data_IF_806458982373
#
_entry.id   IF_806458982373
#
_cell.length_a   1.000
_cell.length_b   1.000
_cell.length_c   1.000
_cell.angle_alpha   90.00
_cell.angle_beta   90.00
_cell.angle_gamma   90.00
#
_symmetry.space_group_name_H-M   'P 1'
#
loop_
_entity.id
_entity.type
_entity.pdbx_description
1 polymer ?
#
# COMPACT_ATOMS: atom_id res chain seq x y z
N UNK A 1 22.05 -9.15 4.95
CA UNK A 1 21.71 -8.63 5.56
C UNK A 1 20.24 -7.94 4.31
N UNK A 2 19.18 -9.23 5.12
CA UNK A 2 18.05 -8.45 4.41
C UNK A 2 17.02 -7.49 4.52
N UNK A 3 17.11 -6.41 4.00
CA UNK A 3 15.73 -5.01 4.69
C UNK A 3 15.05 -5.81 4.03
N UNK A 4 13.87 -6.04 4.73
CA UNK A 4 12.29 -6.43 4.71
C UNK A 4 11.63 -4.86 4.76
N UNK A 5 10.78 -4.38 3.87
CA UNK A 5 9.94 -3.00 3.72
C UNK A 5 8.73 -3.38 4.24
N UNK A 6 8.38 -3.34 4.95
CA UNK A 6 6.58 -3.51 5.08
C UNK A 6 5.82 -2.40 4.37
N UNK A 7 5.22 -3.31 3.78
CA UNK A 7 3.81 -3.15 3.19
C UNK A 7 3.11 -2.02 3.49
N UNK A 8 2.59 -1.22 3.25
CA UNK A 8 1.12 -0.29 3.75
C UNK A 8 0.82 -0.20 2.46
N UNK A 9 -0.16 -0.30 2.15
CA UNK A 9 -1.55 -0.45 1.17
C UNK A 9 -2.33 -1.36 1.09
N UNK A 10 -3.54 -1.32 2.07
CA UNK A 10 -4.63 -2.41 1.50
C UNK A 10 -5.68 -2.00 2.42
N UNK A 11 -6.11 -1.02 2.65
CA UNK A 11 -7.35 -0.95 3.42
C UNK A 11 -8.34 0.53 3.06
N UNK A 12 -8.26 0.86 2.47
CA UNK A 12 -8.73 2.19 1.01
C UNK A 12 -10.06 2.58 0.54
N UNK A 13 -10.12 0.66 -0.31
CA UNK A 13 -11.45 0.47 -1.05
C UNK A 13 -12.81 -0.03 -0.90
N UNK A 14 -12.58 -0.54 0.58
CA UNK A 14 -13.81 -1.19 0.70
C UNK A 14 -15.24 -0.13 1.64
N UNK A 15 -14.73 1.06 1.88
CA UNK A 15 -15.57 2.33 2.40
C UNK A 15 -16.41 2.50 1.90
N UNK A 16 -16.51 2.54 0.47
CA UNK A 16 -17.79 3.42 -0.47
C UNK A 16 -18.07 2.47 -0.99
N UNK A 17 -18.88 1.09 -0.39
CA UNK A 17 -19.78 0.42 -0.75
C UNK A 17 -21.20 0.08 0.51
N UNK A 18 -21.16 0.85 1.27
CA UNK A 18 -22.19 0.48 2.21
C UNK A 18 -23.41 1.95 2.30
N UNK A 19 -22.71 3.13 1.49
CA UNK A 19 -23.55 3.62 1.70
C UNK A 19 -25.16 3.98 0.55
N UNK A 20 -24.87 3.03 -0.35
CA UNK A 20 -25.74 3.25 -1.15
C UNK A 20 -27.29 2.37 -0.84
N UNK A 21 -27.39 1.75 0.18
CA UNK A 21 -28.43 0.87 0.75
C UNK A 21 -29.76 1.59 1.29
N UNK A 22 -29.64 2.72 1.78
CA UNK A 22 -30.65 3.54 2.65
C UNK A 22 -31.40 4.59 1.70
N UNK A 23 -31.50 4.51 0.69
CA UNK A 23 -32.81 5.43 0.04
C UNK A 23 -33.42 4.18 -0.87
N UNK A 24 -34.82 4.00 0.21
CA UNK A 24 -35.72 3.63 -0.57
C UNK A 24 -37.26 4.31 -0.33
N UNK A 25 -37.58 4.66 -1.57
CA UNK A 25 -38.80 5.94 -1.59
C UNK A 25 -40.11 5.51 -0.68
N UNK A 26 -40.04 5.97 0.32
CA UNK A 26 -41.69 6.17 1.44
C UNK A 26 -42.43 5.82 0.50
N UNK A 27 -43.72 4.74 0.98
CA UNK A 27 -45.21 4.47 0.05
C UNK A 27 -45.73 5.69 0.86
N UNK A 28 -46.18 6.67 0.10
CA UNK A 28 -47.45 7.75 -0.04
C UNK A 28 -48.68 6.52 0.41
N UNK A 29 -49.08 6.56 1.76
CA UNK A 29 -50.27 5.94 2.48
C UNK A 29 -50.97 6.54 3.53
N UNK A 30 -51.92 7.18 3.46
CA UNK A 30 -53.12 7.51 4.39
C UNK A 30 -53.18 8.29 5.68
N UNK A 31 -52.73 9.34 5.26
CA UNK A 31 -53.09 10.91 6.56
C UNK A 31 -54.41 10.99 6.90
N UNK A 32 -54.92 10.00 7.81
CA UNK A 32 -56.09 10.33 8.80
C UNK A 32 -55.73 9.45 9.75
N UNK A 33 -54.78 8.69 10.36
CA UNK A 33 -54.81 8.12 11.50
C UNK A 33 -53.69 8.96 12.69
N UNK A 34 -53.21 9.82 12.82
CA UNK A 34 -52.08 10.49 13.24
C UNK A 34 -52.70 11.69 14.37
N UNK A 35 -54.16 11.97 14.54
CA UNK A 35 -54.79 12.80 15.91
C UNK A 35 -54.98 11.76 16.70
N UNK A 36 -55.21 10.86 16.92
CA UNK A 36 -55.69 10.09 18.19
C UNK A 36 -54.43 9.45 19.18
N UNK A 37 -53.29 9.73 18.89
CA UNK A 37 -52.20 8.61 19.90
C UNK A 37 -51.54 9.70 20.50
N UNK A 38 -51.52 11.52 19.97
CA UNK A 38 -50.83 12.70 20.65
C UNK A 38 -51.00 12.67 22.18
N UNK A 39 -51.85 12.28 23.00
CA UNK A 39 -52.60 11.97 24.19
C UNK A 39 -52.60 11.46 25.68
N UNK A 40 -51.55 10.86 24.79
CA UNK A 40 -51.59 9.56 25.52
C UNK A 40 -49.81 8.85 26.28
N UNK A 41 -49.12 9.93 26.16
CA UNK A 41 -47.80 9.68 26.19
C UNK A 41 -47.31 10.46 27.54
N UNK A 42 -47.65 11.61 27.89
CA UNK A 42 -47.16 12.56 28.90
C UNK A 42 -48.09 12.32 30.54
N UNK A 43 -47.67 11.03 30.46
CA UNK A 43 -47.35 10.92 32.27
C UNK A 43 -47.17 9.47 32.39
N UNK A 44 -46.09 8.86 31.72
CA UNK A 44 -44.95 8.27 32.58
C UNK A 44 -43.88 9.30 32.87
N UNK A 45 -44.10 9.81 33.87
CA UNK A 45 -42.70 10.03 35.31
C UNK A 45 -41.85 8.38 34.99
N UNK A 46 -41.48 8.36 34.25
CA UNK A 46 -40.00 7.36 33.81
C UNK A 46 -39.08 7.01 34.91
N UNK A 47 -39.54 6.35 36.51
CA UNK A 47 -38.91 6.03 37.14
C UNK A 47 -37.46 5.19 36.49
N UNK A 48 -36.58 6.24 35.62
CA UNK A 48 -35.52 5.93 35.79
C UNK A 48 -34.69 4.92 36.25
N UNK A 49 -34.42 3.63 35.99
CA UNK A 49 -34.03 2.86 37.54
C UNK A 49 -32.46 3.45 37.89
N UNK A 50 -31.84 3.35 39.12
CA UNK A 50 -30.87 3.87 39.39
C UNK A 50 -29.66 3.28 38.30
N UNK A 51 -28.80 3.65 37.96
CA UNK A 51 -28.09 3.52 36.75
C UNK A 51 -26.61 2.31 38.00
N UNK A 52 -26.29 1.64 37.55
CA UNK A 52 -25.54 0.47 38.13
C UNK A 52 -24.13 1.62 38.44
N UNK A 53 -24.04 1.30 39.79
CA UNK A 53 -22.45 2.09 40.26
C UNK A 53 -21.39 2.34 39.21
N UNK A 54 -21.14 0.92 38.54
CA UNK A 54 -20.12 0.96 37.37
C UNK A 54 -20.25 1.27 36.51
N UNK A 55 -21.42 2.08 36.34
CA UNK A 55 -21.59 2.86 35.10
C UNK A 55 -21.22 4.22 35.21
N UNK A 56 -21.62 4.65 36.37
CA UNK A 56 -21.38 5.92 37.14
C UNK A 56 -20.32 6.46 37.32
N UNK A 57 -19.42 5.30 37.23
CA UNK A 57 -17.38 5.72 37.33
C UNK A 57 -16.97 6.05 36.18
N UNK A 58 -17.65 5.21 35.05
CA UNK A 58 -16.98 5.46 33.56
C UNK A 58 -17.60 6.64 32.92
N UNK A 59 -18.93 7.45 33.78
CA UNK A 59 -18.80 8.02 33.19
C UNK A 59 -18.18 9.59 33.79
N UNK A 60 -18.63 9.53 35.07
CA UNK A 60 -17.17 10.49 35.40
C UNK A 60 -15.75 10.45 34.79
N UNK A 61 -15.48 9.15 34.45
CA UNK A 61 -13.77 9.09 33.68
C UNK A 61 -14.42 9.74 32.83
N UNK A 62 -15.36 8.91 32.01
CA UNK A 62 -15.82 9.97 30.21
C UNK A 62 -15.63 11.61 30.38
N UNK A 63 -16.19 11.89 31.66
CA UNK A 63 -16.58 13.85 31.81
C UNK A 63 -15.19 14.17 32.10
N UNK A 64 -14.10 13.58 33.17
CA UNK A 64 -13.00 14.09 33.05
C UNK A 64 -12.04 14.20 31.61
N UNK A 65 -12.00 12.99 30.99
CA UNK A 65 -11.30 12.78 29.81
C UNK A 65 -12.29 13.92 28.63
N UNK A 66 -13.13 14.33 28.69
CA UNK A 66 -13.34 15.69 28.08
C UNK A 66 -13.04 16.71 28.35
N UNK A 67 -12.90 17.02 29.89
CA UNK A 67 -12.55 17.84 30.26
C UNK A 67 -10.98 18.00 29.72
N UNK A 68 -10.34 17.31 29.78
CA UNK A 68 -8.59 17.47 29.89
C UNK A 68 -8.26 17.34 28.47
N UNK A 69 -9.56 16.97 27.39
CA UNK A 69 -9.14 16.90 25.69
C UNK A 69 -9.94 18.41 25.40
N UNK A 70 -10.70 19.04 26.67
CA UNK A 70 -11.15 20.92 26.28
C UNK A 70 -12.15 19.98 25.31
N UNK A 71 -13.20 19.53 25.25
CA UNK A 71 -14.15 18.91 24.35
C UNK A 71 -15.44 19.73 25.63
N UNK A 72 -16.22 20.88 24.15
CA UNK A 72 -16.84 21.11 24.90
C UNK A 72 -18.61 20.42 24.75
N UNK A 73 -18.88 19.47 23.64
CA UNK A 73 -19.85 18.52 23.68
C UNK A 73 -19.46 17.02 23.98
N UNK A 74 -20.13 16.72 25.00
CA UNK A 74 -19.67 15.02 25.02
C UNK A 74 -20.67 14.20 24.31
N UNK A 75 -20.76 14.80 22.77
CA UNK A 75 -21.34 13.66 21.81
C UNK A 75 -20.41 12.84 21.59
N UNK A 76 -20.47 11.38 20.82
CA UNK A 76 -19.96 10.64 20.30
C UNK A 76 -18.78 11.25 19.47
N UNK A 77 -19.25 11.77 18.16
CA UNK A 77 -18.77 12.27 17.15
C UNK A 77 -17.76 13.62 17.36
N UNK A 78 -17.47 13.94 18.97
CA UNK A 78 -16.85 14.91 19.38
C UNK A 78 -15.58 14.14 20.24
N UNK A 79 -15.95 13.39 20.60
CA UNK A 79 -15.27 12.08 20.83
C UNK A 79 -14.19 11.58 20.12
N UNK A 80 -14.92 10.81 19.14
CA UNK A 80 -14.20 10.15 17.82
C UNK A 80 -13.70 11.07 17.26
N UNK A 81 -13.98 12.14 17.20
CA UNK A 81 -13.11 13.51 16.26
C UNK A 81 -12.06 13.51 17.35
N UNK A 82 -11.48 13.98 18.46
CA UNK A 82 -10.71 14.39 19.47
C UNK A 82 -9.93 13.35 19.02
N UNK A 83 -10.10 12.12 19.65
CA UNK A 83 -9.36 10.42 19.86
C UNK A 83 -8.56 10.64 18.31
N UNK A 84 -9.29 10.72 17.23
CA UNK A 84 -8.60 10.72 15.88
C UNK A 84 -7.37 12.01 15.19
N UNK A 85 -7.67 12.96 15.86
CA UNK A 85 -6.88 14.45 16.02
C UNK A 85 -6.21 13.93 16.99
N UNK A 86 -5.90 13.28 18.25
CA UNK A 86 -5.00 13.17 18.85
C UNK A 86 -3.77 11.89 17.88
N UNK A 87 -4.50 10.70 17.91
CA UNK A 87 -3.57 9.78 17.06
C UNK A 87 -3.10 10.45 15.98
N UNK A 88 -4.18 10.81 15.10
CA UNK A 88 -2.76 12.05 14.33
C UNK A 88 -1.99 12.57 14.21
N UNK A 89 -1.95 13.43 15.58
CA UNK A 89 -1.05 14.52 15.95
C UNK A 89 -0.03 13.82 16.69
N UNK A 90 -0.09 12.44 17.20
CA UNK A 90 0.82 11.39 17.71
C UNK A 90 1.53 10.60 16.72
N UNK A 91 0.84 10.24 15.74
CA UNK A 91 1.99 9.47 14.56
C UNK A 91 2.45 10.74 13.64
N UNK A 92 2.11 11.85 13.41
CA UNK A 92 2.98 12.93 12.83
C UNK A 92 4.02 13.28 13.87
N UNK A 93 3.79 13.21 14.83
CA UNK A 93 4.85 13.36 15.81
C UNK A 93 5.66 12.28 15.61
N UNK A 94 5.54 11.24 15.83
CA UNK A 94 6.26 9.92 15.76
C UNK A 94 6.76 9.92 14.34
N UNK A 95 6.60 10.79 13.19
CA UNK A 95 6.77 10.56 11.98
C UNK A 95 8.12 11.89 11.93
N UNK A 96 7.86 12.40 12.40
CA UNK A 96 9.40 13.90 12.74
C UNK A 96 9.65 13.51 13.47
N UNK A 97 9.50 12.98 14.60
CA UNK A 97 11.19 12.09 15.51
C UNK A 97 11.70 11.09 15.00
N UNK A 98 11.15 10.75 13.89
CA UNK A 98 11.96 9.46 13.26
C UNK A 98 12.85 10.36 12.43
N UNK A 99 12.29 11.42 11.71
CA UNK A 99 13.15 12.17 10.50
C UNK A 99 13.92 12.35 11.07
N UNK A 100 14.09 13.17 12.03
CA UNK A 100 15.26 14.11 13.53
C UNK A 100 16.73 13.19 13.45
N UNK A 101 15.95 11.83 13.77
CA UNK A 101 16.71 10.30 14.08
C UNK A 101 17.64 10.15 12.89
N UNK A 102 16.99 10.16 11.99
CA UNK A 102 17.60 9.84 10.65
C UNK A 102 18.93 11.10 10.38
N UNK A 103 18.43 12.23 10.40
CA UNK A 103 18.98 13.45 10.09
C UNK A 103 20.41 13.62 11.06
N UNK A 104 20.00 13.21 12.13
CA UNK A 104 21.10 13.31 13.69
C UNK A 104 22.19 11.63 12.82
N UNK A 105 21.65 10.91 12.77
CA UNK A 105 22.45 9.37 12.07
C UNK A 105 23.02 9.83 10.74
N UNK A 106 22.63 10.94 10.05
CA UNK A 106 23.49 11.56 9.16
C UNK A 106 24.22 12.34 9.34
N UNK A 107 23.57 13.57 10.25
CA UNK A 107 25.05 14.57 10.89
C UNK A 107 26.40 14.04 11.45
N UNK A 108 26.13 12.75 11.96
CA UNK A 108 27.08 12.23 13.25
C UNK A 108 28.05 11.16 11.99
N UNK A 109 27.62 10.80 11.09
CA UNK A 109 28.20 9.84 9.78
C UNK A 109 28.95 10.97 9.22
N UNK A 110 28.41 12.00 8.63
CA UNK A 110 29.67 13.30 8.26
C UNK A 110 30.33 13.90 8.94
N UNK A 111 29.94 14.26 10.37
CA UNK A 111 31.06 14.44 11.16
C UNK A 111 32.22 13.61 11.25
N UNK A 112 31.67 12.33 11.36
CA UNK A 112 32.89 10.77 11.74
C UNK A 112 33.83 11.62 10.42
N UNK A 113 33.58 10.82 9.50
CA UNK A 113 34.27 11.38 8.09
C UNK A 113 34.82 12.61 7.83
N UNK A 114 34.25 14.08 8.25
CA UNK A 114 35.12 14.86 7.99
C UNK A 114 36.37 14.85 9.37
N UNK A 115 35.86 14.29 9.92
CA UNK A 115 36.97 14.14 11.21
C UNK A 115 38.26 13.40 10.95
N UNK A 116 38.05 12.38 10.02
CA UNK A 116 39.04 11.56 9.27
C UNK A 116 39.74 11.81 8.25
N UNK A 117 38.54 12.95 7.02
CA UNK A 117 39.74 14.13 6.44
C UNK A 117 40.35 14.76 6.84
N UNK A 118 40.03 15.43 8.23
CA UNK A 118 41.17 16.79 8.79
C UNK A 118 42.36 15.85 9.25
N UNK A 119 41.73 14.87 10.15
CA UNK A 119 43.18 13.78 10.03
C UNK A 119 44.38 13.54 9.28
N UNK A 120 43.18 12.97 8.31
CA UNK A 120 44.90 13.12 6.98
C UNK A 120 44.94 14.08 6.07
N UNK A 121 44.80 15.26 6.13
CA UNK A 121 45.14 16.48 5.54
C UNK A 121 46.38 17.05 6.95
N UNK A 122 45.88 16.53 8.15
CA UNK A 122 46.95 17.06 9.21
C UNK A 122 47.94 16.28 8.94
N UNK A 123 48.13 15.23 8.39
CA UNK A 123 49.05 14.08 8.62
C UNK A 123 50.36 14.47 7.35
N UNK A 124 49.41 15.02 6.74
CA UNK A 124 49.60 15.09 5.14
C UNK A 124 50.57 16.19 5.15
N UNK A 125 49.80 17.70 5.83
CA UNK A 125 50.76 18.72 6.07
C UNK A 125 52.14 18.56 6.96
N UNK A 126 51.49 17.65 7.95
CA UNK A 126 53.20 17.16 8.97
C UNK A 126 54.20 16.48 8.13
N UNK A 127 53.80 15.64 7.01
CA UNK A 127 54.31 14.91 6.52
C UNK A 127 55.10 15.84 4.94
N UNK A 128 54.81 16.68 4.58
CA UNK A 128 55.36 17.69 3.16
C UNK A 128 55.75 18.54 4.40
N UNK A 129 55.90 19.27 5.68
CA UNK A 129 56.82 20.02 6.49
C UNK A 129 58.04 19.16 6.97
N UNK A 130 57.88 18.21 7.05
CA UNK A 130 58.69 17.58 7.65
C UNK A 130 59.62 16.68 6.09
N UNK A 131 59.59 16.63 4.72
CA UNK A 131 59.98 16.53 3.65
C UNK A 131 60.59 18.14 3.79
N UNK A 132 59.71 19.48 3.35
CA UNK A 132 60.34 20.29 3.76
C UNK A 132 61.73 20.47 3.82
N UNK A 133 61.74 20.07 5.43
CA UNK A 133 63.26 20.50 5.93
C UNK A 133 64.32 19.64 5.54
N UNK A 134 63.89 18.24 4.87
CA UNK A 134 64.86 17.23 4.92
C UNK A 134 65.67 17.53 3.05
N UNK A 135 65.33 18.65 2.49
CA UNK A 135 65.78 18.70 1.36
C UNK A 135 65.72 18.25 0.12
N UNK A 136 65.37 16.96 -0.22
CA UNK A 136 65.18 16.18 -1.21
C UNK A 136 64.00 16.30 -2.31
N UNK A 137 63.50 18.03 -1.82
CA UNK A 137 62.13 18.58 -2.68
C UNK A 137 61.47 18.49 -3.93
N UNK A 138 62.41 18.32 -5.35
CA UNK A 138 61.67 18.52 -6.60
C UNK A 138 61.91 17.19 -7.20
N UNK A 139 63.03 16.23 -7.08
CA UNK A 139 63.06 15.05 -8.10
C UNK A 139 61.84 14.07 -7.34
N UNK A 140 61.82 14.07 -5.57
CA UNK A 140 60.88 12.95 -5.40
C UNK A 140 59.35 13.60 -5.51
N UNK A 141 58.88 14.69 -5.63
CA UNK A 141 57.74 15.28 -5.92
C UNK A 141 57.21 14.44 -7.29
N UNK A 142 58.41 15.10 -8.18
CA UNK A 142 58.32 14.79 -9.79
C UNK A 142 57.58 13.30 -9.80
N UNK A 143 58.83 12.40 -9.56
CA UNK A 143 58.24 10.92 -9.55
C UNK A 143 57.25 10.83 -8.84
N UNK A 144 56.65 11.26 -7.89
CA UNK A 144 55.55 10.99 -6.90
C UNK A 144 54.24 11.21 -7.88
N UNK A 145 54.22 12.58 -8.63
CA UNK A 145 53.34 12.68 -9.57
C UNK A 145 53.11 11.83 -10.68
N UNK A 146 54.24 11.38 -11.14
CA UNK A 146 54.11 10.71 -12.50
C UNK A 146 53.71 9.17 -11.98
N UNK A 147 54.08 8.81 -10.73
CA UNK A 147 53.28 7.77 -10.26
C UNK A 147 51.69 7.73 -9.55
N UNK A 148 51.48 8.79 -9.14
CA UNK A 148 49.99 8.99 -9.24
C UNK A 148 49.22 8.75 -10.70
N UNK A 149 49.65 10.09 -11.60
CA UNK A 149 49.39 10.21 -12.88
C UNK A 149 49.30 8.40 -13.82
N UNK A 150 50.40 7.60 -13.09
CA UNK A 150 50.27 6.62 -13.83
C UNK A 150 49.06 5.44 -13.39
N UNK A 151 49.09 5.48 -11.93
CA UNK A 151 47.96 4.74 -10.79
C UNK A 151 46.54 5.48 -11.28
N UNK A 152 45.95 6.85 -11.65
CA UNK A 152 45.19 7.27 -12.15
C UNK A 152 44.97 6.67 -13.67
N UNK A 153 45.42 6.57 -14.28
CA UNK A 153 45.35 5.58 -16.14
C UNK A 153 45.24 4.53 -15.73
N UNK A 154 46.01 3.57 -14.68
CA UNK A 154 45.12 2.45 -14.46
C UNK A 154 43.96 2.16 -14.29
N UNK A 155 43.05 3.00 -12.85
CA UNK A 155 42.31 2.88 -12.74
C UNK A 155 41.35 3.42 -13.75
N UNK A 156 41.36 4.19 -14.18
CA UNK A 156 40.67 4.48 -15.63
C UNK A 156 40.55 3.69 -17.21
N UNK A 157 41.56 2.76 -16.84
CA UNK A 157 41.62 1.75 -17.69
C UNK A 157 40.72 0.37 -17.41
N UNK A 158 40.49 0.56 -15.90
CA UNK A 158 39.88 -0.36 -15.42
C UNK A 158 38.68 -0.24 -15.36
N UNK A 159 38.02 0.66 -15.18
CA UNK A 159 36.87 1.37 -15.50
C UNK A 159 36.35 1.37 -16.68
N UNK A 160 37.03 1.81 -17.87
CA UNK A 160 37.11 1.72 -19.45
C UNK A 160 36.44 0.13 -19.68
N UNK A 161 37.34 -1.04 -19.05
CA UNK A 161 37.69 -2.55 -19.15
C UNK A 161 35.68 -2.97 -18.66
N UNK A 162 35.81 -2.52 -17.28
CA UNK A 162 33.91 -2.84 -16.42
C UNK A 162 33.12 -2.01 -17.55
N UNK A 163 33.39 -1.02 -17.70
CA UNK A 163 31.98 -0.29 -18.81
C UNK A 163 32.06 -1.15 -20.26
N UNK A 164 33.34 -1.97 -20.82
CA UNK A 164 32.69 -3.26 -21.72
C UNK A 164 32.51 -4.04 -21.57
N UNK A 165 32.81 -4.42 -20.30
CA UNK A 165 31.94 -5.54 -19.84
C UNK A 165 30.41 -5.83 -19.40
N UNK A 166 30.03 -4.66 -19.05
CA UNK A 166 28.30 -4.17 -18.92
C UNK A 166 27.77 -3.68 -19.92
N UNK A 167 26.92 -4.93 -20.36
CA UNK A 167 26.02 -4.63 -21.75
C UNK A 167 25.33 -3.07 -21.72
N UNK A 168 25.60 -2.65 -23.19
CA UNK A 168 25.22 -1.10 -23.18
C UNK A 168 23.58 -0.93 -23.00
N UNK A 169 22.83 -2.09 -22.84
CA UNK A 169 21.90 -1.77 -22.38
C UNK A 169 21.13 -2.86 -21.53
N UNK A 170 20.66 -2.74 -20.29
CA UNK A 170 20.18 -3.88 -19.13
C UNK A 170 19.08 -4.22 -19.87
N UNK A 171 19.30 -5.64 -19.70
CA UNK A 171 18.19 -6.36 -20.66
C UNK A 171 16.76 -6.13 -20.17
N UNK A 172 16.18 -5.67 -18.51
CA UNK A 172 15.22 -5.35 -17.74
C UNK A 172 15.61 -3.94 -17.13
N UNK A 173 15.24 -2.94 -17.72
CA UNK A 173 14.88 -1.69 -17.69
C UNK A 173 13.76 -1.82 -16.21
N UNK A 174 14.03 -0.88 -14.98
CA UNK A 174 13.28 -0.71 -13.67
C UNK A 174 11.77 -0.44 -14.08
N UNK A 175 11.44 0.27 -15.23
CA UNK A 175 10.20 0.10 -15.84
C UNK A 175 9.36 -0.45 -16.35
N UNK A 176 9.99 -1.46 -16.80
CA UNK A 176 9.40 -3.03 -17.20
C UNK A 176 9.47 -3.61 -15.99
N UNK A 177 10.35 -3.96 -15.16
CA UNK A 177 10.16 -4.73 -13.75
C UNK A 177 8.70 -4.30 -13.25
N UNK A 178 8.99 -2.80 -13.01
CA UNK A 178 7.41 -2.37 -12.20
C UNK A 178 6.56 -2.56 -12.99
N UNK A 179 6.47 -2.68 -14.79
CA UNK A 179 5.30 -3.09 -15.58
C UNK A 179 4.80 -4.37 -14.88
N UNK A 180 5.81 -5.33 -15.12
CA UNK A 180 5.85 -6.72 -14.47
C UNK A 180 5.15 -6.95 -13.29
N UNK A 181 5.89 -6.21 -12.10
CA UNK A 181 5.07 -6.12 -10.72
C UNK A 181 3.34 -5.62 -10.60
N UNK A 182 2.92 -4.78 -11.42
CA UNK A 182 1.75 -4.07 -11.57
C UNK A 182 1.18 -5.50 -12.32
N UNK A 183 1.18 -6.04 -13.37
CA UNK A 183 0.82 -7.12 -14.14
C UNK A 183 -0.05 -8.20 -12.96
N UNK A 184 1.54 -8.54 -12.17
CA UNK A 184 1.59 -9.91 -11.15
C UNK A 184 0.55 -9.24 -10.19
N UNK A 185 1.09 -8.01 -9.47
CA UNK A 185 -0.75 -7.51 -8.57
C UNK A 185 -1.79 -7.66 -9.15
N UNK A 186 -2.29 -7.45 -10.20
CA UNK A 186 -3.54 -7.76 -10.93
C UNK A 186 -3.57 -9.05 -11.00
N UNK A 187 -2.97 -9.72 -11.34
CA UNK A 187 -3.13 -11.40 -11.73
C UNK A 187 -3.29 -11.96 -10.35
N UNK A 188 -2.32 -11.64 -9.62
CA UNK A 188 -2.65 -12.08 -8.10
C UNK A 188 -4.65 -11.49 -7.23
N UNK A 189 -4.88 -10.61 -7.72
CA UNK A 189 -6.30 -10.16 -7.60
C UNK A 189 -7.21 -11.03 -7.96
N UNK A 190 -6.95 -10.94 -9.13
CA UNK A 190 -7.90 -12.17 -10.01
C UNK A 190 -7.97 -13.44 -9.15
N UNK A 191 -6.79 -13.82 -8.87
CA UNK A 191 -7.18 -15.38 -8.77
C UNK A 191 -7.64 -15.13 -6.92
N UNK A 192 -7.07 -14.38 -6.31
CA UNK A 192 -7.68 -14.61 -4.67
C UNK A 192 -9.06 -14.32 -5.23
N UNK A 193 -9.99 -13.18 -6.02
CA UNK A 193 -11.26 -13.26 -6.42
C UNK A 193 -11.80 -14.86 -6.80
N UNK A 194 -11.05 -15.23 -7.16
CA UNK A 194 -11.89 -16.43 -8.22
C UNK A 194 -11.20 -17.85 -7.03
N UNK A 195 -10.50 -17.94 -6.29
CA UNK A 195 -10.18 -18.95 -5.35
C UNK A 195 -11.34 -18.21 -4.09
N UNK A 196 -11.81 -17.15 -3.60
CA UNK A 196 -12.86 -16.94 -3.35
C UNK A 196 -14.38 -17.49 -3.38
N UNK A 197 -14.39 -17.02 -4.97
CA UNK A 197 -15.88 -18.05 -5.43
C UNK A 197 -15.62 -19.59 -5.22
N UNK A 198 -14.74 -19.96 -5.84
CA UNK A 198 -14.53 -21.28 -4.92
C UNK A 198 -15.17 -21.77 -3.83
N UNK A 199 -14.23 -20.90 -2.87
CA UNK A 199 -14.73 -21.23 -1.70
C UNK A 199 -15.98 -21.01 -1.39
N UNK A 200 -16.78 -19.91 -1.49
CA UNK A 200 -17.72 -19.64 -1.75
C UNK A 200 -19.01 -21.13 -2.29
N UNK A 201 -18.28 -21.77 -3.37
CA UNK A 201 -19.28 -22.92 -3.79
C UNK A 201 -18.65 -24.18 -3.01
N UNK A 202 -17.47 -24.32 -2.30
CA UNK A 202 -17.46 -25.53 -1.93
C UNK A 202 -17.77 -25.76 -0.18
N UNK A 203 -18.70 -26.63 -0.37
CA UNK A 203 -19.71 -27.19 0.08
C UNK A 203 -21.57 -27.14 -0.30
N UNK A 204 -21.66 -26.28 -1.55
CA UNK A 204 -22.99 -26.32 -2.15
C UNK A 204 -23.19 -27.61 -2.96
N UNK A 205 -24.54 -28.34 -2.81
CA UNK A 205 -24.56 -29.48 -3.71
C UNK A 205 -24.70 -28.83 -4.96
N UNK A 206 -24.01 -29.59 -6.11
CA UNK A 206 -23.49 -29.18 -7.99
C UNK A 206 -25.46 -28.89 -8.08
N UNK A 207 -25.60 -27.74 -8.81
CA UNK A 207 -26.39 -26.62 -8.92
C UNK A 207 -27.04 -28.02 -10.63
N UNK A 208 -27.97 -29.19 -10.01
CA UNK A 208 -28.32 -29.78 -11.12
C UNK A 208 -28.64 -29.37 -12.44
N UNK A 209 -29.78 -27.67 -12.22
CA UNK A 209 -30.66 -27.12 -13.23
C UNK A 209 -29.54 -26.30 -14.16
N UNK A 210 -28.75 -25.38 -13.64
CA UNK A 210 -27.41 -25.21 -14.51
C UNK A 210 -26.79 -26.01 -15.64
N UNK A 211 -26.33 -27.69 -14.71
CA UNK A 211 -26.30 -28.67 -15.82
C UNK A 211 -26.94 -29.19 -16.61
N UNK A 212 -28.26 -28.91 -16.62
CA UNK A 212 -29.50 -29.53 -17.40
C UNK A 212 -29.58 -28.81 -18.34
N UNK A 213 -29.54 -27.26 -18.09
CA UNK A 213 -29.28 -26.42 -18.94
C UNK A 213 -28.33 -26.19 -19.87
N UNK A 214 -27.45 -26.30 -19.62
CA UNK A 214 -25.56 -26.37 -20.31
C UNK A 214 -26.08 -27.32 -21.38
N UNK A 215 -26.82 -28.92 -20.76
CA UNK A 215 -26.80 -29.87 -21.35
C UNK A 215 -28.08 -29.60 -22.50
N UNK A 216 -28.61 -28.83 -22.38
CA UNK A 216 -29.84 -28.53 -23.40
C UNK A 216 -28.88 -27.35 -24.81
N UNK A 217 -28.46 -26.66 -24.18
CA UNK A 217 -27.51 -25.51 -25.07
C UNK A 217 -26.81 -26.29 -25.78
N UNK A 218 -25.72 -27.24 -25.29
CA UNK A 218 -25.07 -28.31 -25.95
C UNK A 218 -25.57 -28.81 -27.25
N UNK A 219 -26.70 -29.57 -26.58
CA UNK A 219 -27.59 -30.10 -27.74
C UNK A 219 -28.30 -29.48 -29.12
N UNK A 220 -28.74 -28.36 -28.79
CA UNK A 220 -28.81 -27.06 -29.65
C UNK A 220 -28.28 -27.30 -30.54
N UNK A 221 -26.66 -26.59 -29.85
CA UNK A 221 -25.64 -26.65 -31.00
C UNK A 221 -25.25 -27.51 -31.50
N UNK A 222 -25.01 -28.75 -30.95
CA UNK A 222 -25.34 -30.18 -31.70
C UNK A 222 -26.63 -30.36 -32.99
N UNK A 223 -27.31 -30.00 -32.91
CA UNK A 223 -28.49 -30.30 -33.74
C UNK A 223 -28.50 -29.34 -34.98
N UNK A 224 -27.98 -27.83 -34.77
CA UNK A 224 -27.28 -27.09 -35.47
C UNK A 224 -26.47 -27.39 -36.68
N UNK A 225 -25.48 -28.24 -35.69
CA UNK A 225 -24.47 -28.50 -36.73
C UNK A 225 -24.32 -30.00 -37.33
N UNK A 226 -25.53 -30.69 -37.24
CA UNK A 226 -25.91 -31.78 -38.08
C UNK A 226 -27.16 -31.04 -39.06
N UNK A 227 -27.76 -29.89 -38.85
CA UNK A 227 -28.73 -30.16 -39.95
C UNK A 227 -27.83 -28.98 -40.85
N UNK A 228 -26.15 -28.04 -40.33
CA UNK A 228 -25.48 -27.66 -41.48
C UNK A 228 -24.80 -28.82 -42.11
N UNK A 229 -24.43 -30.00 -41.79
CA UNK A 229 -23.83 -31.45 -41.90
C UNK A 229 -24.79 -31.58 -42.99
N UNK A 230 -26.64 -31.89 -42.87
CA UNK A 230 -27.65 -32.27 -43.81
C UNK A 230 -27.42 -31.67 -44.74
N UNK A 231 -27.09 -29.81 -44.74
CA UNK A 231 -27.33 -29.20 -45.76
C UNK A 231 -26.25 -29.38 -46.83
N UNK A 232 -25.17 -29.55 -46.15
CA UNK A 232 -24.19 -29.49 -47.05
C UNK A 232 -23.62 -30.79 -48.04
N UNK A 233 -23.64 -31.85 -47.03
CA UNK A 233 -24.35 -33.32 -47.96
C UNK A 233 -25.46 -33.20 -49.27
N UNK A 234 -26.49 -32.45 -49.08
CA UNK A 234 -28.09 -32.26 -50.17
C UNK A 234 -27.24 -31.61 -50.95
N UNK A 235 -26.57 -30.52 -50.99
CA UNK A 235 -25.56 -29.75 -51.86
C UNK A 235 -24.66 -30.37 -52.97
N UNK A 236 -23.91 -31.29 -52.19
CA UNK A 236 -23.09 -32.30 -52.58
C UNK A 236 -24.07 -33.47 -53.83
N UNK A 237 -24.63 -33.94 -53.18
CA UNK A 237 -25.85 -34.48 -53.71
C UNK A 237 -26.49 -33.76 -55.10
N UNK A 238 -26.74 -32.84 -54.97
CA UNK A 238 -27.11 -32.06 -56.11
C UNK A 238 -26.59 -31.72 -57.22
N UNK A 239 -25.19 -31.69 -56.90
CA UNK A 239 -24.07 -31.36 -57.76
C UNK A 239 -23.38 -32.12 -58.41
N UNK A 240 -23.50 -33.56 -58.13
CA UNK A 240 -23.38 -34.70 -58.92
C UNK A 240 -23.83 -35.90 -59.88
N UNK A 241 -25.54 -35.17 -59.88
CA UNK A 241 -26.22 -35.73 -60.62
C UNK A 241 -26.54 -34.75 -61.81
#
# INVERSE_FOLDING_TARGET
MTSSSPSTSSWDTDYYHLQSKWTQPSPKGNSQLTVYLDKQLYETDTYLPPLPDEMEEKLQLLVKVADLLEIDDVSFASYSAAITRITSESLSLSRTLNRLKFAEQELEMHFAFIKHEHRLIKNWQETIESDQVAGKRAANIDRHREALIKEAKGYRNELNALLAEIPVEPEVTVTQLAKQQEMNKALEQKIKAKRAKIKAFQGLPPNLELARHEVRIARDEQMKLIQLRERLLGRMAESVS
#
